data_IF_642796774870
#
_entry.id   IF_642796774870
#
_cell.length_a   1.000
_cell.length_b   1.000
_cell.length_c   1.000
_cell.angle_alpha   90.00
_cell.angle_beta   90.00
_cell.angle_gamma   90.00
#
_symmetry.space_group_name_H-M   'P 1'
#
loop_
_entity.id
_entity.type
_entity.pdbx_description
1 polymer ?
#
# COMPACT_ATOMS: atom_id res chain seq x y z
N UNK A 1 -11.23 11.06 8.77
CA UNK A 1 -9.97 10.58 9.86
C UNK A 1 -9.75 9.44 9.50
N UNK A 2 -8.80 9.30 10.91
CA UNK A 2 -8.16 7.84 10.81
C UNK A 2 -7.97 7.41 12.20
N UNK A 3 -8.31 6.56 13.30
CA UNK A 3 -7.95 5.98 14.38
C UNK A 3 -6.19 5.78 14.44
N UNK A 4 -5.82 5.57 16.00
CA UNK A 4 -4.33 5.42 15.75
C UNK A 4 -3.39 4.12 15.23
N UNK A 5 -4.45 3.55 14.67
CA UNK A 5 -4.52 2.23 13.91
C UNK A 5 -4.70 2.46 12.58
N UNK A 6 -5.04 3.13 12.19
CA UNK A 6 -4.78 3.87 11.01
C UNK A 6 -6.46 3.40 10.17
N UNK A 7 -7.37 2.97 11.00
CA UNK A 7 -8.65 2.27 10.32
C UNK A 7 -9.18 3.63 9.91
N UNK A 8 -10.42 3.45 9.12
CA UNK A 8 -11.11 4.30 8.60
C UNK A 8 -12.46 3.95 9.60
N UNK A 9 -13.25 4.90 10.20
CA UNK A 9 -14.47 4.58 10.90
C UNK A 9 -15.70 4.61 10.14
N UNK A 10 -16.22 4.01 9.46
CA UNK A 10 -17.67 4.04 8.30
C UNK A 10 -18.50 4.67 9.45
N UNK A 11 -19.12 5.02 10.00
CA UNK A 11 -19.98 5.84 11.02
C UNK A 11 -19.38 7.41 10.68
N UNK A 12 -18.36 7.75 11.02
CA UNK A 12 -17.62 8.98 10.68
C UNK A 12 -17.73 9.32 9.40
N UNK A 13 -17.15 8.41 8.14
CA UNK A 13 -17.59 8.74 6.92
C UNK A 13 -19.01 8.42 6.36
N UNK A 14 -19.82 8.10 7.23
CA UNK A 14 -21.32 8.28 6.93
C UNK A 14 -21.97 9.96 7.48
N UNK A 15 -21.18 10.30 8.63
CA UNK A 15 -21.73 11.64 8.89
C UNK A 15 -20.90 13.06 7.73
N UNK A 16 -20.00 12.67 7.64
CA UNK A 16 -19.23 13.26 6.48
C UNK A 16 -19.51 13.16 5.47
N UNK A 17 -20.51 12.66 4.85
CA UNK A 17 -20.99 12.27 3.79
C UNK A 17 -21.97 13.63 2.92
N UNK A 18 -21.48 13.91 2.37
CA UNK A 18 -22.77 15.32 1.75
C UNK A 18 -23.49 14.47 0.89
N UNK A 19 -24.87 15.35 0.22
CA UNK A 19 -25.90 14.86 -0.46
C UNK A 19 -25.54 15.35 -1.98
N UNK A 20 -24.50 16.22 -1.82
CA UNK A 20 -23.69 17.25 -2.92
C UNK A 20 -22.49 16.30 -2.94
N UNK A 21 -22.05 15.39 -2.55
CA UNK A 21 -20.62 14.53 -2.75
C UNK A 21 -20.85 13.53 -4.45
N UNK A 22 -19.71 14.50 -5.19
CA UNK A 22 -19.47 13.70 -6.40
C UNK A 22 -19.36 12.54 -6.90
N UNK A 23 -17.55 12.63 -5.81
CA UNK A 23 -16.52 11.28 -5.68
C UNK A 23 -16.52 10.76 -4.46
N UNK A 24 -16.11 9.84 -3.84
CA UNK A 24 -15.81 9.23 -2.89
C UNK A 24 -14.71 8.40 -3.36
N UNK A 25 -13.57 8.61 -2.86
CA UNK A 25 -11.98 8.04 -3.61
C UNK A 25 -11.14 7.46 -1.92
N UNK A 26 -10.96 6.76 -1.89
CA UNK A 26 -10.87 5.69 -0.27
C UNK A 26 -9.55 4.50 -1.26
N UNK A 27 -8.35 4.53 -0.79
CA UNK A 27 -7.67 3.22 -1.32
C UNK A 27 -8.33 1.99 -0.56
N UNK A 28 -8.10 1.00 -1.47
CA UNK A 28 -7.90 -0.11 -0.63
C UNK A 28 -6.92 -0.88 0.40
N UNK A 29 -5.69 -0.67 0.26
CA UNK A 29 -4.47 -0.81 1.50
C UNK A 29 -3.69 0.45 0.99
N UNK A 30 -3.45 0.62 2.33
CA UNK A 30 -2.40 1.66 2.60
C UNK A 30 -0.98 1.08 2.18
N UNK A 31 -0.09 2.19 1.38
CA UNK A 31 0.45 2.00 0.72
C UNK A 31 2.57 2.05 2.19
N UNK A 32 1.94 2.43 2.79
CA UNK A 32 2.93 2.46 4.39
C UNK A 32 2.66 1.73 5.50
N UNK A 33 1.19 1.16 6.12
CA UNK A 33 1.06 0.40 6.66
C UNK A 33 0.93 -0.60 6.31
N UNK A 34 0.39 -0.97 5.24
CA UNK A 34 -0.42 -2.18 4.86
C UNK A 34 -1.79 -2.33 5.08
N UNK A 35 -2.10 -1.78 5.69
CA UNK A 35 -3.84 -1.24 6.23
C UNK A 35 -4.90 -1.84 4.90
N UNK A 36 -5.60 -2.96 4.99
CA UNK A 36 -6.73 -2.85 4.60
C UNK A 36 -7.99 -1.91 4.93
N UNK A 37 -8.56 -1.23 3.78
CA UNK A 37 -9.33 -0.34 3.85
C UNK A 37 -11.14 -0.82 4.18
N UNK A 38 -12.07 -0.46 4.43
CA UNK A 38 -13.34 -1.17 4.58
C UNK A 38 -13.99 -0.88 3.69
N UNK A 39 -13.25 -1.07 2.19
CA UNK A 39 -13.84 -0.57 1.25
C UNK A 39 -15.88 -1.28 0.66
N UNK A 40 -15.97 -2.42 1.28
CA UNK A 40 -17.16 -3.16 1.50
C UNK A 40 -18.11 -2.70 2.05
N UNK A 41 -18.35 -2.02 3.24
CA UNK A 41 -18.96 -1.00 4.12
C UNK A 41 -19.16 0.11 3.11
N UNK A 42 -18.18 0.63 3.09
CA UNK A 42 -17.97 1.99 1.86
C UNK A 42 -18.75 1.49 1.03
N UNK A 43 -18.56 0.87 0.15
CA UNK A 43 -19.15 0.75 -0.78
C UNK A 43 -21.00 0.34 -0.26
N UNK A 44 -21.40 -0.30 0.32
CA UNK A 44 -22.59 -0.49 0.45
C UNK A 44 -23.46 0.94 1.42
N UNK A 45 -22.56 1.67 1.80
CA UNK A 45 -22.66 2.93 1.92
C UNK A 45 -22.96 3.80 0.85
N UNK A 46 -22.57 4.06 0.05
CA UNK A 46 -22.51 4.52 -1.35
C UNK A 46 -23.62 4.02 -2.33
N UNK A 47 -24.25 3.19 -2.11
CA UNK A 47 -25.15 1.68 -3.00
C UNK A 47 -26.42 2.90 -3.52
N UNK A 48 -26.57 3.82 -2.59
CA UNK A 48 -28.17 4.71 -2.56
C UNK A 48 -27.42 6.14 -2.98
N UNK A 49 -26.56 6.34 -2.97
CA UNK A 49 -25.37 8.11 -2.90
C UNK A 49 -25.19 8.02 -3.95
N UNK A 50 -25.70 9.22 -5.05
CA UNK A 50 -24.99 9.72 -6.12
C UNK A 50 -23.70 10.01 -6.50
N UNK A 51 -22.62 9.85 -5.54
CA UNK A 51 -21.26 10.02 -5.57
C UNK A 51 -20.76 8.82 -6.21
N UNK A 52 -19.82 9.26 -6.91
CA UNK A 52 -19.01 8.00 -7.58
C UNK A 52 -18.19 7.64 -6.60
N UNK A 53 -17.84 6.34 -6.82
CA UNK A 53 -16.69 5.38 -5.89
C UNK A 53 -15.96 4.89 -6.42
N UNK A 54 -14.64 5.75 -6.43
CA UNK A 54 -13.76 5.28 -6.24
C UNK A 54 -12.29 4.58 -5.00
N UNK A 55 -11.81 3.72 -5.40
CA UNK A 55 -10.80 2.80 -5.18
C UNK A 55 -9.64 2.87 -5.70
N UNK A 56 -8.49 3.72 -5.27
CA UNK A 56 -7.18 3.27 -5.40
C UNK A 56 -6.40 1.66 -5.16
N UNK A 57 -6.23 1.09 -6.01
CA UNK A 57 -5.88 -0.58 -5.32
C UNK A 57 -4.99 -1.03 -5.89
N UNK A 58 -3.98 0.07 -6.35
CA UNK A 58 -2.91 -0.02 -6.74
C UNK A 58 -2.28 -1.25 -5.92
N UNK A 59 -2.01 -0.91 -4.98
CA UNK A 59 -1.37 -1.65 -3.58
C UNK A 59 -2.07 -3.36 -3.69
N UNK A 60 -3.07 -3.41 -3.71
CA UNK A 60 -3.65 -4.30 -2.97
C UNK A 60 -3.86 -5.53 -4.36
N UNK A 61 -4.50 -5.18 -5.56
CA UNK A 61 -4.57 -5.67 -7.06
C UNK A 61 -3.27 -6.95 -6.97
N UNK A 62 -3.87 -7.93 -7.58
CA UNK A 62 -3.18 -9.17 -7.71
C UNK A 62 -2.59 -9.73 -6.36
N UNK A 63 -3.22 -8.83 -4.51
CA UNK A 63 -2.52 -9.73 -3.83
C UNK A 63 -3.86 -10.37 -3.14
N UNK A 64 -4.98 -9.61 -3.16
CA UNK A 64 -6.53 -10.01 -2.60
C UNK A 64 -7.50 -9.78 -3.51
N UNK A 65 -8.37 -10.67 -4.15
CA UNK A 65 -9.65 -10.88 -4.61
C UNK A 65 -10.69 -9.29 -4.76
N UNK A 66 -10.61 -8.75 -5.60
CA UNK A 66 -11.19 -7.15 -5.54
C UNK A 66 -12.88 -7.63 -6.14
N UNK A 67 -13.68 -7.62 -5.27
CA UNK A 67 -15.01 -7.75 -5.88
C UNK A 67 -15.98 -6.68 -5.73
N UNK A 68 -15.42 -6.02 -7.48
CA UNK A 68 -15.59 -4.89 -8.08
C UNK A 68 -17.43 -4.62 -7.82
N UNK A 69 -17.81 -5.48 -8.50
CA UNK A 69 -19.33 -5.40 -8.13
C UNK A 69 -20.29 -5.57 -6.77
N UNK A 70 -19.71 -6.15 -6.31
CA UNK A 70 -20.37 -5.96 -4.80
C UNK A 70 -20.18 -5.21 -3.75
N UNK A 71 -19.02 -4.77 -4.27
CA UNK A 71 -18.59 -3.61 -3.59
C UNK A 71 -18.92 -2.02 -3.75
N UNK A 72 -19.79 -2.28 -4.86
CA UNK A 72 -20.43 -0.81 -5.83
C UNK A 72 -19.21 -0.39 -6.18
N UNK A 73 -17.69 -0.34 -6.88
CA UNK A 73 -17.13 0.07 -7.10
C UNK A 73 -17.04 0.75 -8.95
N UNK A 74 -17.46 1.86 -8.97
CA UNK A 74 -17.17 2.56 -10.01
C UNK A 74 -16.43 2.79 -11.15
N UNK A 75 -14.93 3.57 -10.08
CA UNK A 75 -13.63 3.23 -10.23
C UNK A 75 -12.69 2.87 -9.89
N UNK A 76 -11.54 2.14 -10.68
CA UNK A 76 -10.59 1.26 -9.92
C UNK A 76 -9.57 1.69 -10.86
N UNK A 77 -7.91 2.25 -9.89
CA UNK A 77 -6.87 2.85 -10.32
C UNK A 77 -6.14 1.32 -10.35
N UNK A 78 -5.16 1.65 -11.21
CA UNK A 78 -4.18 0.11 -10.91
C UNK A 78 -2.68 0.56 -11.42
N UNK A 79 -2.11 0.15 -10.74
CA UNK A 79 -0.39 -0.06 -11.65
C UNK A 79 0.60 -1.06 -11.66
N UNK A 80 1.11 -0.96 -12.96
CA UNK A 80 1.38 -2.49 -13.43
C UNK A 80 2.71 -2.70 -12.22
N UNK A 81 3.52 -1.71 -12.06
CA UNK A 81 4.96 -1.93 -11.51
C UNK A 81 4.70 -2.31 -10.24
N UNK A 82 3.63 -2.44 -9.57
CA UNK A 82 3.18 -2.87 -8.30
C UNK A 82 2.74 -4.66 -8.29
N UNK A 83 2.67 -5.12 -9.47
CA UNK A 83 2.33 -6.57 -10.39
C UNK A 83 3.59 -7.23 -10.54
N UNK A 84 4.84 -6.79 -10.73
CA UNK A 84 5.96 -6.77 -11.12
C UNK A 84 5.86 -6.61 -12.65
N UNK A 85 4.85 -6.05 -13.64
CA UNK A 85 4.73 -5.61 -14.94
C UNK A 85 5.53 -4.75 -15.00
N UNK A 86 5.58 -4.13 -16.46
CA UNK A 86 6.42 -2.65 -16.67
C UNK A 86 6.19 -1.50 -15.66
N UNK A 87 7.32 -0.30 -15.68
CA UNK A 87 6.94 0.76 -15.42
C UNK A 87 6.34 1.61 -16.13
N UNK A 88 5.03 3.05 -15.80
CA UNK A 88 4.95 3.83 -16.81
C UNK A 88 3.45 3.19 -17.53
N UNK A 89 2.71 2.35 -17.23
CA UNK A 89 1.56 1.86 -17.33
C UNK A 89 0.80 1.14 -16.43
N UNK A 90 -0.44 1.21 -16.10
CA UNK A 90 -1.80 1.13 -15.46
C UNK A 90 -3.08 1.47 -16.50
N UNK A 91 -3.81 0.83 -15.39
CA UNK A 91 -4.84 0.90 -15.96
C UNK A 91 -5.99 1.48 -15.30
N UNK A 92 -6.93 2.23 -15.60
CA UNK A 92 -8.58 2.64 -14.44
C UNK A 92 -9.70 1.62 -15.04
N UNK A 93 -10.00 0.83 -14.51
CA UNK A 93 -11.34 0.38 -14.58
C UNK A 93 -12.64 1.53 -14.57
N UNK A 94 -13.73 1.01 -15.12
CA UNK A 94 -14.48 2.28 -14.90
C UNK A 94 -15.64 1.59 -15.37
N UNK A 95 -17.01 1.72 -14.35
CA UNK A 95 -18.10 1.04 -14.50
C UNK A 95 -19.25 1.61 -15.75
N UNK A 96 -19.78 0.34 -16.82
CA UNK A 96 -20.58 0.85 -17.99
C UNK A 96 -21.57 2.08 -17.16
N UNK A 97 -21.75 2.66 -18.31
CA UNK A 97 -22.97 3.95 -18.53
C UNK A 97 -22.17 5.32 -17.23
N UNK A 98 -20.94 4.94 -16.75
CA UNK A 98 -20.34 6.27 -16.16
C UNK A 98 -20.06 7.04 -17.41
N UNK A 99 -20.07 8.35 -17.27
CA UNK A 99 -19.69 9.23 -18.02
C UNK A 99 -18.51 10.22 -17.32
N UNK A 100 -17.41 9.77 -18.48
CA UNK A 100 -15.92 10.59 -17.51
C UNK A 100 -15.53 11.26 -18.83
N UNK A 101 -15.19 13.00 -18.32
CA UNK A 101 -14.61 13.48 -19.83
C UNK A 101 -13.37 12.77 -20.02
N UNK A 102 -12.56 13.01 -21.63
CA UNK A 102 -11.48 12.97 -21.69
C UNK A 102 -10.10 13.47 -20.85
N UNK A 103 -9.40 13.57 -19.95
CA UNK A 103 -8.43 14.39 -19.60
C UNK A 103 -7.31 14.83 -20.93
N UNK A 104 -6.87 13.84 -21.68
CA UNK A 104 -6.65 14.27 -23.05
C UNK A 104 -6.88 14.33 -24.05
N UNK A 105 -7.41 15.39 -24.80
CA UNK A 105 -8.05 15.14 -25.96
C UNK A 105 -6.72 15.06 -27.20
N UNK A 106 -7.65 14.48 -28.35
CA UNK A 106 -6.71 14.19 -29.23
C UNK A 106 -7.61 13.39 -30.66
N UNK A 107 -6.51 12.58 -30.81
CA UNK A 107 -7.00 10.63 -31.87
C UNK A 107 -8.37 10.03 -30.70
N UNK A 108 -9.16 8.87 -31.54
CA UNK A 108 -9.89 8.43 -31.27
C UNK A 108 -9.55 7.60 -30.11
N UNK A 109 -8.51 7.35 -29.93
CA UNK A 109 -7.91 6.03 -28.87
C UNK A 109 -8.59 5.51 -27.58
N UNK A 110 -8.79 4.35 -27.52
CA UNK A 110 -9.52 3.89 -26.01
C UNK A 110 -11.07 4.35 -25.85
N UNK A 111 -11.51 4.41 -27.37
CA UNK A 111 -13.03 4.54 -27.45
C UNK A 111 -12.92 6.38 -27.32
N UNK A 112 -12.29 6.76 -27.47
CA UNK A 112 -12.51 8.54 -27.23
C UNK A 112 -11.72 8.81 -25.40
N UNK A 113 -11.34 8.15 -24.92
CA UNK A 113 -11.38 8.27 -23.45
C UNK A 113 -10.40 8.67 -23.46
N UNK A 114 -9.19 8.32 -23.95
CA UNK A 114 -7.51 8.75 -24.06
C UNK A 114 -6.71 8.87 -25.29
N UNK A 115 -6.74 9.76 -25.44
CA UNK A 115 -6.01 10.31 -27.04
C UNK A 115 -4.38 9.81 -26.39
N UNK A 116 -4.03 9.14 -27.60
CA UNK A 116 -2.70 8.68 -28.14
C UNK A 116 -2.34 7.91 -28.33
N UNK A 117 -1.65 6.97 -29.42
CA UNK A 117 -1.15 5.86 -29.66
C UNK A 117 -0.97 5.13 -28.21
N UNK A 118 -1.54 3.81 -28.38
CA UNK A 118 -1.44 2.65 -27.07
C UNK A 118 0.04 2.59 -27.15
N UNK A 119 0.96 2.40 -26.18
CA UNK A 119 1.72 1.50 -25.65
C UNK A 119 1.52 0.02 -25.35
N UNK A 120 1.12 -0.74 -26.81
CA UNK A 120 1.25 -1.93 -26.87
C UNK A 120 2.16 -3.09 -26.14
N UNK A 121 3.51 -2.66 -26.54
CA UNK A 121 5.00 -3.07 -25.28
C UNK A 121 4.31 -3.58 -23.64
N UNK A 122 4.16 -2.12 -23.43
CA UNK A 122 3.65 -2.12 -21.76
C UNK A 122 2.67 -2.84 -21.16
N UNK A 123 1.44 -2.91 -22.52
CA UNK A 123 0.11 -2.93 -22.08
C UNK A 123 0.01 -4.74 -22.34
N UNK A 124 1.04 -5.14 -22.97
CA UNK A 124 1.26 -7.26 -22.88
C UNK A 124 2.06 -7.36 -21.85
N UNK A 125 2.98 -6.53 -21.00
CA UNK A 125 3.63 -6.86 -20.15
C UNK A 125 2.32 -6.76 -18.93
N UNK A 126 2.08 -5.49 -19.25
CA UNK A 126 0.78 -5.47 -17.94
C UNK A 126 -0.19 -6.67 -17.50
N UNK A 127 -0.48 -7.19 -18.98
CA UNK A 127 -1.67 -8.39 -19.22
C UNK A 127 -0.98 -9.94 -18.57
N UNK A 128 0.65 -9.73 -19.04
CA UNK A 128 0.96 -11.27 -18.44
C UNK A 128 1.15 -10.92 -17.10
N UNK A 129 2.07 -9.82 -16.99
CA UNK A 129 2.23 -9.97 -15.41
C UNK A 129 0.48 -10.20 -14.01
N UNK A 130 -0.46 -9.44 -14.73
CA UNK A 130 -2.00 -9.77 -13.95
C UNK A 130 -2.39 -11.27 -13.97
N UNK A 131 -2.30 -12.29 -15.62
CA UNK A 131 -2.01 -13.21 -15.37
C UNK A 131 -1.40 -14.37 -14.86
N UNK A 132 -0.03 -13.81 -14.06
CA UNK A 132 0.06 -14.40 -12.90
C UNK A 132 -0.18 -14.54 -11.68
N UNK A 133 -1.06 -13.33 -11.27
CA UNK A 133 -1.72 -13.13 -10.19
C UNK A 133 -3.22 -14.05 -9.96
N UNK A 134 -3.26 -15.06 -9.93
CA UNK A 134 -4.17 -16.48 -10.04
C UNK A 134 -4.61 -16.31 -8.11
N UNK A 135 -5.70 -16.84 -7.95
CA UNK A 135 -6.28 -16.78 -6.34
C UNK A 135 -5.03 -17.89 -5.60
N UNK A 136 -4.26 -19.02 -6.19
CA UNK A 136 -3.91 -19.84 -5.71
C UNK A 136 -2.72 -19.08 -5.80
N UNK A 137 -2.04 -18.35 -6.53
CA UNK A 137 -0.74 -17.36 -6.34
C UNK A 137 -0.65 -16.48 -5.74
N UNK A 138 -2.27 -15.61 -5.20
CA UNK A 138 -2.18 -14.93 -4.44
C UNK A 138 -2.00 -15.41 -3.27
N UNK A 139 -2.58 -16.53 -2.52
CA UNK A 139 -2.39 -17.48 -1.26
C UNK A 139 -1.32 -17.55 -1.01
N UNK A 140 -0.30 -18.22 -2.04
CA UNK A 140 0.91 -19.00 -1.74
C UNK A 140 1.69 -17.40 -1.46
N UNK A 141 1.50 -16.49 -2.07
CA UNK A 141 2.59 -15.10 -1.71
C UNK A 141 1.91 -14.75 -0.43
N UNK A 142 0.57 -14.91 -0.23
CA UNK A 142 0.51 -13.99 1.39
C UNK A 142 0.85 -15.13 2.63
N UNK A 143 0.80 -16.14 2.30
CA UNK A 143 1.33 -17.51 3.47
C UNK A 143 2.86 -17.19 2.83
N UNK A 144 3.49 -16.73 2.35
CA UNK A 144 4.78 -16.56 2.49
C UNK A 144 5.16 -15.25 3.02
N UNK A 145 5.06 -14.37 2.80
CA UNK A 145 4.73 -12.81 3.43
C UNK A 145 4.65 -13.10 4.91
N UNK A 146 3.52 -13.66 5.15
CA UNK A 146 3.12 -13.94 6.48
C UNK A 146 4.13 -14.48 7.48
N UNK A 147 5.40 -15.74 6.74
CA UNK A 147 5.74 -16.01 7.49
C UNK A 147 7.11 -15.35 7.67
N UNK A 148 7.69 -14.74 6.35
CA UNK A 148 8.59 -13.46 5.93
C UNK A 148 8.64 -12.50 7.41
N UNK A 149 7.17 -11.91 7.58
CA UNK A 149 7.03 -10.76 8.86
C UNK A 149 7.10 -11.43 10.15
N UNK A 150 6.57 -12.78 10.59
CA UNK A 150 6.43 -13.63 11.79
C UNK A 150 8.65 -13.92 11.90
N UNK A 151 9.13 -14.59 11.07
CA UNK A 151 10.38 -14.53 10.92
C UNK A 151 11.01 -13.50 11.31
N UNK A 152 10.79 -12.45 10.95
CA UNK A 152 11.51 -10.91 11.24
C UNK A 152 11.32 -10.51 12.51
N UNK A 153 9.68 -10.54 13.01
CA UNK A 153 9.30 -10.10 14.25
C UNK A 153 9.80 -11.00 15.51
N UNK A 154 9.92 -12.38 15.28
CA UNK A 154 10.07 -13.12 16.11
C UNK A 154 11.70 -12.87 16.66
N UNK A 155 12.60 -12.61 15.36
CA UNK A 155 13.61 -12.41 15.38
C UNK A 155 14.48 -11.09 16.62
N UNK A 156 13.84 -10.13 15.65
CA UNK A 156 13.67 -8.19 16.64
C UNK A 156 13.22 -9.34 18.39
N UNK A 157 12.36 -9.71 18.59
CA UNK A 157 11.49 -9.84 19.49
C UNK A 157 13.40 -10.74 20.60
N UNK A 158 13.71 -11.94 20.06
CA UNK A 158 14.68 -12.59 20.27
C UNK A 158 16.02 -11.82 20.69
N UNK A 159 16.09 -11.33 20.13
CA UNK A 159 17.18 -10.20 20.13
C UNK A 159 16.85 -9.04 21.05
N UNK A 160 16.04 -8.91 21.83
CA UNK A 160 15.53 -7.78 22.53
C UNK A 160 14.95 -6.42 22.13
N UNK A 161 15.16 -6.25 21.04
CA UNK A 161 14.95 -5.23 20.01
C UNK A 161 13.72 -4.58 20.48
N UNK A 162 13.21 -3.70 21.31
CA UNK A 162 12.13 -2.82 21.22
C UNK A 162 11.61 -2.37 19.86
N UNK A 163 10.39 -2.82 19.71
CA UNK A 163 9.82 -2.73 18.12
C UNK A 163 8.22 -2.33 18.70
N UNK A 164 7.48 -1.73 18.12
CA UNK A 164 6.38 -1.45 17.64
C UNK A 164 5.76 -1.64 15.99
N UNK A 165 4.69 -2.22 15.86
CA UNK A 165 3.71 -2.36 14.86
C UNK A 165 3.13 -1.42 14.96
N UNK A 166 3.50 -0.20 13.48
CA UNK A 166 2.63 0.64 13.27
C UNK A 166 1.33 -0.04 12.30
N UNK A 167 -0.29 0.26 12.43
CA UNK A 167 -1.15 0.25 11.76
C UNK A 167 -2.02 -0.59 12.68
N UNK A 168 -2.81 -1.64 11.83
CA UNK A 168 -3.85 -2.69 12.16
C UNK A 168 -3.39 -4.22 12.28
N UNK A 169 -3.03 -5.48 13.32
CA UNK A 169 -1.84 -6.29 12.46
C UNK A 169 -3.52 -7.64 12.64
N UNK A 170 -5.24 -6.87 12.66
CA UNK A 170 -5.61 -7.96 12.38
C UNK A 170 -6.40 -7.33 10.69
N UNK A 171 -6.24 -6.29 10.13
CA UNK A 171 -6.78 -5.79 9.04
C UNK A 171 -5.49 -5.29 8.02
N UNK A 172 -4.61 -6.10 7.67
CA UNK A 172 -3.43 -5.57 6.52
C UNK A 172 -3.16 -7.14 6.31
N UNK A 173 -2.17 -6.67 4.86
CA UNK A 173 -1.40 -7.63 4.04
C UNK A 173 -0.21 -7.42 4.97
N UNK A 174 0.04 -8.96 4.90
CA UNK A 174 1.61 -8.83 5.35
C UNK A 174 2.73 -8.83 4.14
N UNK A 175 2.79 -8.46 3.17
CA UNK A 175 3.92 -8.09 2.62
C UNK A 175 4.47 -6.35 3.17
N UNK A 176 3.61 -5.55 3.55
CA UNK A 176 4.44 -4.27 3.96
C UNK A 176 3.88 -4.53 5.97
N UNK A 177 5.26 -4.22 6.45
CA UNK A 177 5.63 -3.95 7.68
C UNK A 177 5.92 -2.14 8.32
N UNK A 178 5.28 -1.45 8.90
CA UNK A 178 5.34 -0.19 9.34
C UNK A 178 6.25 -0.32 10.82
N UNK A 179 7.54 -0.56 11.37
CA UNK A 179 7.79 -0.70 12.11
C UNK A 179 8.73 0.62 12.75
N UNK A 180 7.95 1.22 14.39
CA UNK A 180 8.54 1.97 14.86
C UNK A 180 9.91 1.53 15.80
N UNK A 181 11.01 2.06 16.01
CA UNK A 181 11.73 1.51 16.91
C UNK A 181 11.85 3.13 17.76
N UNK A 182 11.30 2.93 18.75
CA UNK A 182 11.56 3.81 19.75
C UNK A 182 12.64 4.14 20.59
N UNK A 183 13.27 5.83 20.07
CA UNK A 183 14.41 6.60 20.58
C UNK A 183 15.77 5.83 19.28
N UNK A 184 15.25 5.53 17.74
CA UNK A 184 16.06 5.58 17.10
C UNK A 184 15.44 6.18 15.96
N UNK A 185 16.35 7.06 15.21
CA UNK A 185 16.43 7.40 14.43
C UNK A 185 15.95 6.93 12.84
N UNK A 186 15.15 7.18 12.11
CA UNK A 186 14.38 6.25 11.01
C UNK A 186 16.01 6.55 9.87
N UNK A 187 16.11 7.82 9.72
CA UNK A 187 17.05 8.30 8.65
C UNK A 187 18.60 7.67 9.21
N UNK A 188 19.07 7.85 10.13
CA UNK A 188 19.95 6.79 10.73
C UNK A 188 19.62 5.48 10.64
N UNK A 189 19.25 4.84 10.85
CA UNK A 189 18.89 3.17 10.98
C UNK A 189 18.59 3.21 9.22
N UNK A 190 18.04 3.82 8.04
CA UNK A 190 17.98 3.73 7.12
C UNK A 190 19.57 3.45 5.93
N UNK A 191 20.60 4.95 6.83
CA UNK A 191 21.72 4.74 6.17
C UNK A 191 22.61 4.06 6.64
N UNK A 192 22.40 3.26 7.56
CA UNK A 192 23.43 1.96 8.12
C UNK A 192 23.28 0.69 7.62
N UNK A 193 21.94 0.88 7.26
CA UNK A 193 21.24 -0.59 6.17
C UNK A 193 21.80 -0.33 5.12
N UNK A 194 21.43 0.51 4.61
CA UNK A 194 22.01 1.01 3.10
C UNK A 194 23.46 0.53 2.82
N UNK A 195 24.42 1.27 4.03
CA UNK A 195 25.56 0.68 3.81
C UNK A 195 25.93 -0.42 3.97
N UNK A 196 25.02 -1.25 4.87
CA UNK A 196 25.61 -3.04 4.51
C UNK A 196 24.53 -3.64 3.63
N UNK A 197 23.95 -3.27 2.51
CA UNK A 197 23.49 -3.63 1.64
C UNK A 197 22.40 -4.23 1.37
N UNK A 198 21.14 -3.38 3.16
CA UNK A 198 20.10 -3.67 2.82
C UNK A 198 18.74 -2.31 2.53
N UNK A 199 18.42 -2.19 1.69
CA UNK A 199 17.56 -1.51 1.28
C UNK A 199 15.93 -1.62 1.86
N UNK A 200 15.59 -0.44 3.07
CA UNK A 200 14.24 -0.45 3.43
C UNK A 200 13.98 0.95 3.22
N UNK A 201 12.81 1.70 3.42
CA UNK A 201 12.34 3.05 3.11
C UNK A 201 11.67 3.43 4.36
N UNK A 202 11.78 4.79 4.85
CA UNK A 202 10.53 5.81 5.84
C UNK A 202 9.45 6.68 4.59
N UNK A 203 8.54 6.20 5.09
CA UNK A 203 7.30 6.79 4.81
C UNK A 203 7.08 6.47 3.18
N UNK A 204 6.56 6.78 2.42
CA UNK A 204 6.35 6.78 1.04
C UNK A 204 7.82 6.54 -0.11
N UNK A 205 7.78 5.59 -0.56
CA UNK A 205 8.83 5.45 -0.98
C UNK A 205 9.19 6.20 -2.27
N UNK A 206 7.96 6.58 -2.95
CA UNK A 206 7.68 7.50 -4.03
C UNK A 206 8.32 8.93 -3.72
N UNK A 207 8.85 9.92 -2.66
CA UNK A 207 9.31 10.95 -1.70
C UNK A 207 10.17 10.32 -1.92
N UNK A 208 10.90 9.32 -2.46
CA UNK A 208 12.57 9.66 -1.72
C UNK A 208 13.37 10.72 -2.58
N UNK A 209 13.70 11.72 -2.05
CA UNK A 209 14.38 12.88 -2.20
C UNK A 209 14.40 14.33 -1.29
N UNK A 210 12.50 13.97 -1.18
CA UNK A 210 12.42 14.70 -0.08
C UNK A 210 11.95 14.33 1.44
N UNK A 211 12.55 14.85 2.16
CA UNK A 211 12.84 14.52 3.84
C UNK A 211 11.79 15.04 4.40
N UNK A 212 10.44 14.86 3.70
CA UNK A 212 9.13 14.99 4.40
C UNK A 212 8.70 13.90 5.59
N UNK A 213 7.80 14.47 6.54
CA UNK A 213 7.22 13.42 7.43
C UNK A 213 6.42 12.01 6.59
N UNK A 214 6.04 11.13 7.56
CA UNK A 214 5.12 10.51 6.76
C UNK A 214 3.66 11.13 6.69
N UNK A 215 2.71 11.24 6.38
CA UNK A 215 1.56 12.14 6.26
C UNK A 215 0.39 10.79 6.83
N UNK A 216 0.70 9.70 6.70
CA UNK A 216 0.03 8.77 7.11
C UNK A 216 0.24 8.68 8.56
N UNK A 217 1.33 8.55 9.16
CA UNK A 217 1.73 8.66 10.55
C UNK A 217 1.28 9.75 11.54
N UNK A 218 1.69 11.02 10.23
CA UNK A 218 0.56 12.25 11.52
C UNK A 218 -1.00 12.50 11.44
N UNK A 219 -1.38 11.77 10.54
CA UNK A 219 -3.07 11.64 10.32
C UNK A 219 -3.27 10.49 11.57
N UNK A 220 -2.51 9.35 11.34
CA UNK A 220 -2.97 8.32 12.77
C UNK A 220 -2.19 8.98 14.30
N UNK A 221 -1.23 9.75 14.52
CA UNK A 221 -1.16 10.01 16.12
C UNK A 221 -0.66 11.17 15.88
N UNK A 222 -0.68 12.10 15.02
CA UNK A 222 -0.48 13.62 15.21
C UNK A 222 0.99 13.94 15.22
N UNK A 223 1.05 15.09 14.55
CA UNK A 223 2.74 15.51 14.22
C UNK A 223 3.78 15.61 14.35
N UNK A 224 3.54 15.74 16.32
CA UNK A 224 4.63 15.80 16.99
C UNK A 224 4.97 14.56 17.82
N UNK A 225 4.21 13.44 16.94
CA UNK A 225 4.04 12.14 17.66
C UNK A 225 5.30 11.82 17.47
N UNK A 226 6.33 10.50 18.46
CA UNK A 226 7.49 10.37 18.14
C UNK A 226 7.80 9.38 16.79
N UNK A 227 6.87 8.64 17.05
CA UNK A 227 6.66 7.71 15.88
C UNK A 227 7.36 7.92 14.16
N UNK A 228 6.89 9.26 13.78
CA UNK A 228 7.37 9.80 12.65
C UNK A 228 9.09 9.68 12.45
N UNK A 229 9.59 10.00 13.54
CA UNK A 229 10.87 10.21 12.92
C UNK A 229 11.48 8.79 13.73
N UNK A 230 10.95 7.94 13.50
CA UNK A 230 11.18 6.43 14.89
C UNK A 230 10.97 5.43 13.93
N UNK A 231 10.35 5.67 12.57
CA UNK A 231 9.61 4.40 12.07
C UNK A 231 10.09 4.06 10.79
N UNK A 232 10.49 2.88 10.56
CA UNK A 232 10.65 2.64 8.55
C UNK A 232 9.91 1.56 8.22
N UNK A 233 9.52 1.52 6.89
CA UNK A 233 9.25 0.84 6.08
C UNK A 233 9.72 -0.43 5.76
N UNK A 234 9.95 -1.74 5.93
CA UNK A 234 10.18 -2.84 5.37
C UNK A 234 8.88 -3.73 4.56
N UNK A 235 9.33 -3.75 3.15
CA UNK A 235 8.05 -4.59 2.06
C UNK A 235 8.78 -5.45 1.65
N UNK A 236 8.67 -6.83 1.82
CA UNK A 236 8.50 -7.83 1.16
C UNK A 236 8.07 -8.21 -0.45
N UNK A 237 8.64 -8.65 -1.70
CA UNK A 237 8.44 -8.66 -2.90
C UNK A 237 9.01 -10.14 -3.39
N UNK A 238 8.31 -10.09 -4.63
CA UNK A 238 9.11 -11.11 -5.86
C UNK A 238 10.32 -12.03 -5.61
N UNK A 239 10.33 -13.11 -5.30
CA UNK A 239 12.20 -13.29 -5.30
C UNK A 239 12.55 -13.11 -3.67
N UNK A 240 12.18 -12.28 -3.06
CA UNK A 240 12.77 -12.57 -1.64
C UNK A 240 12.71 -13.75 -1.25
N UNK A 241 13.78 -14.76 -0.34
CA UNK A 241 13.70 -15.89 0.16
C UNK A 241 13.56 -15.81 1.67
N UNK A 242 13.14 -17.09 2.48
CA UNK A 242 14.05 -16.90 3.82
C UNK A 242 14.88 -16.52 4.34
N UNK A 243 16.05 -17.00 3.79
CA UNK A 243 17.06 -17.22 4.38
C UNK A 243 17.68 -15.68 4.33
N UNK A 244 16.99 -14.90 3.31
CA UNK A 244 17.55 -13.31 3.27
C UNK A 244 16.78 -13.05 4.44
N UNK A 245 15.58 -12.96 4.19
CA UNK A 245 14.51 -12.48 5.41
C UNK A 245 15.66 -12.70 6.62
N UNK A 246 15.79 -14.08 7.29
CA UNK A 246 16.29 -13.98 8.24
C UNK A 246 18.00 -13.82 8.53
N UNK A 247 18.97 -13.51 7.47
CA UNK A 247 19.64 -12.36 7.52
C UNK A 247 20.12 -10.84 7.61
N UNK A 248 18.76 -10.86 6.72
CA UNK A 248 17.80 -9.28 7.10
C UNK A 248 17.77 -8.95 8.48
N UNK A 249 17.04 -10.09 9.40
CA UNK A 249 16.36 -9.64 10.36
C UNK A 249 17.47 -9.30 11.33
N UNK A 250 18.09 -10.67 11.19
CA UNK A 250 19.92 -10.42 12.13
C UNK A 250 20.18 -8.60 11.97
N UNK A 251 20.69 -8.57 10.80
CA UNK A 251 21.51 -7.44 10.50
C UNK A 251 20.03 -6.06 10.76
N UNK A 252 19.16 -5.98 11.13
CA UNK A 252 18.33 -5.03 11.46
C UNK A 252 18.67 -4.97 12.97
N UNK A 253 18.47 -6.25 13.67
CA UNK A 253 18.58 -6.27 15.45
C UNK A 253 19.99 -5.78 15.78
N UNK A 254 20.92 -6.19 15.20
CA UNK A 254 22.48 -5.38 15.27
C UNK A 254 21.92 -4.28 15.34
N UNK A 255 21.73 -3.65 14.04
CA UNK A 255 21.76 -2.39 13.84
C UNK A 255 21.22 -1.20 14.76
N UNK A 256 19.94 -1.83 14.92
CA UNK A 256 18.90 -0.78 15.66
C UNK A 256 19.72 -0.89 16.85
N UNK A 257 20.10 -1.91 17.83
CA UNK A 257 20.87 -2.11 18.91
C UNK A 257 22.17 -1.25 19.23
N UNK A 258 23.21 -1.43 18.10
CA UNK A 258 23.94 -0.52 17.95
C UNK A 258 23.61 1.12 17.70
N UNK A 259 22.19 1.65 17.24
CA UNK A 259 21.81 3.06 17.17
C UNK A 259 21.57 3.44 18.19
N UNK A 260 20.42 2.64 18.81
CA UNK A 260 20.12 3.50 20.31
C UNK A 260 21.13 3.14 21.34
N UNK A 261 22.17 3.32 21.39
CA UNK A 261 23.19 3.52 22.10
C UNK A 261 24.03 4.85 21.55
#
# INVERSE_FOLDING_TARGET
>A
HVDQKGQLAVSEDEAALRPDAIIVSIMTENNETGNLLPIAEIGALLREHPAVFHTDAVQAYGKIPLEINENSIDLLSISAHKINGPKGIGFLYKRDGLSLPALLHGGEQEEKRRAGTENLAAIMGMAKAASLHTPEAQQAAAEQYQTFADVLMETLAAQGVDVQLNGDPAHKLPHILNLRFPGVSSDLLLMKLDLKGAAISTGSACTAGNVEPSHVLEAMVGKEHPAIRESVRVSFGYGNTLAEIEAFAQLLAETVLATKK
#
